data_IF_685935333109
#
_entry.id   IF_685935333109
#
_cell.length_a   1.000
_cell.length_b   1.000
_cell.length_c   1.000
_cell.angle_alpha   90.00
_cell.angle_beta   90.00
_cell.angle_gamma   90.00
#
_symmetry.space_group_name_H-M   'P 1'
#
loop_
_entity.id
_entity.type
_entity.pdbx_description
1 polymer ?
#
# COMPACT_ATOMS: atom_id res chain seq x y z
N UNK A 1 -3.42 -26.02 -4.54
CA UNK A 1 -3.78 -24.45 -5.67
C UNK A 1 -3.44 -23.61 -4.77
N UNK A 2 -3.02 -22.47 -5.30
CA UNK A 2 -2.82 -21.39 -4.69
C UNK A 2 -3.44 -19.87 -4.83
N UNK A 3 -4.65 -19.52 -4.27
CA UNK A 3 -5.75 -18.47 -4.72
C UNK A 3 -5.14 -16.97 -4.30
N UNK A 4 -5.11 -16.20 -5.45
CA UNK A 4 -4.83 -15.27 -5.41
C UNK A 4 -6.30 -14.20 -5.43
N UNK A 5 -6.62 -13.17 -4.17
CA UNK A 5 -7.71 -12.92 -3.87
C UNK A 5 -7.98 -11.22 -4.30
N UNK A 6 -7.35 -10.93 -5.06
CA UNK A 6 -7.19 -9.17 -5.01
C UNK A 6 -8.50 -8.20 -4.44
N UNK A 7 -8.36 -7.31 -3.98
CA UNK A 7 -9.12 -6.53 -4.06
C UNK A 7 -8.70 -5.40 -5.33
N UNK A 8 -9.78 -5.74 -6.02
CA UNK A 8 -9.25 -4.86 -8.00
C UNK A 8 -10.15 -3.18 -7.66
N UNK A 9 -10.20 -2.86 -6.60
CA UNK A 9 -10.73 -1.64 -6.28
C UNK A 9 -9.46 -0.67 -5.79
N UNK A 10 -8.52 -1.24 -6.18
CA UNK A 10 -7.23 -0.77 -5.47
C UNK A 10 -5.96 -1.15 -6.80
N UNK A 11 -5.40 0.05 -7.37
CA UNK A 11 -4.57 -0.38 -8.67
C UNK A 11 -3.49 -0.88 -7.50
N UNK A 12 -2.85 -0.19 -6.59
CA UNK A 12 -1.64 -0.62 -5.71
C UNK A 12 -1.91 -2.20 -4.98
N UNK A 13 -2.87 -2.87 -5.16
CA UNK A 13 -3.02 -4.41 -4.24
C UNK A 13 -2.83 -5.17 -5.94
N UNK A 14 -3.95 -4.67 -6.86
CA UNK A 14 -3.97 -5.68 -7.95
C UNK A 14 -2.60 -5.92 -8.59
N UNK A 15 -1.75 -4.71 -8.56
CA UNK A 15 -0.46 -4.58 -9.54
C UNK A 15 0.53 -5.41 -8.49
N UNK A 16 0.33 -5.78 -7.27
CA UNK A 16 1.31 -6.32 -6.03
C UNK A 16 1.02 -7.66 -5.97
N UNK A 17 -0.17 -8.12 -6.50
CA UNK A 17 -1.19 -9.38 -6.73
C UNK A 17 -0.63 -9.55 -7.74
N UNK A 18 -0.53 -8.96 -9.07
CA UNK A 18 -0.32 -9.38 -10.29
C UNK A 18 1.37 -9.82 -10.38
N UNK A 19 2.15 -9.55 -9.55
CA UNK A 19 3.69 -9.45 -9.47
C UNK A 19 3.93 -10.70 -8.73
N UNK A 20 3.22 -10.99 -7.41
CA UNK A 20 3.46 -12.48 -7.17
C UNK A 20 2.89 -13.26 -8.04
N UNK A 21 1.52 -13.19 -8.95
CA UNK A 21 1.12 -14.09 -9.55
C UNK A 21 2.32 -14.74 -10.64
N UNK A 22 3.08 -13.77 -11.06
CA UNK A 22 4.07 -13.74 -12.29
C UNK A 22 5.54 -14.69 -11.16
N UNK A 23 5.72 -14.44 -10.16
CA UNK A 23 6.74 -14.64 -9.29
C UNK A 23 6.63 -16.29 -9.25
N UNK A 24 5.02 -17.15 -8.85
CA UNK A 24 4.19 -17.98 -8.45
C UNK A 24 4.29 -18.79 -9.73
N UNK A 25 4.16 -18.14 -10.76
CA UNK A 25 4.18 -19.07 -12.08
C UNK A 25 5.33 -19.33 -12.54
N UNK A 26 6.12 -18.43 -12.44
CA UNK A 26 7.74 -18.71 -12.68
C UNK A 26 8.30 -19.67 -11.94
N UNK A 27 7.67 -20.33 -10.73
CA UNK A 27 7.89 -21.65 -9.63
C UNK A 27 7.22 -22.26 -10.08
N UNK A 28 6.43 -22.49 -10.87
CA UNK A 28 5.64 -23.87 -11.27
C UNK A 28 4.54 -24.11 -10.38
N UNK A 29 4.24 -22.99 -10.09
CA UNK A 29 3.15 -23.25 -8.72
C UNK A 29 1.39 -23.35 -9.45
N UNK A 30 0.82 -24.11 -9.22
CA UNK A 30 -0.65 -24.15 -9.63
C UNK A 30 -1.28 -22.76 -8.85
N UNK A 31 -2.01 -21.68 -9.52
CA UNK A 31 -2.58 -20.47 -9.33
C UNK A 31 -4.08 -20.11 -9.81
N UNK A 32 -4.80 -20.16 -8.57
CA UNK A 32 -6.10 -19.40 -9.88
C UNK A 32 -6.13 -17.84 -8.98
N UNK A 33 -6.90 -17.44 -9.54
CA UNK A 33 -7.55 -15.86 -9.33
C UNK A 33 -8.53 -15.59 -9.26
N UNK A 34 -9.33 -14.69 -8.26
CA UNK A 34 -10.50 -14.54 -7.80
C UNK A 34 -11.12 -13.26 -7.23
N UNK A 35 -11.79 -12.62 -7.52
CA UNK A 35 -11.95 -11.25 -6.96
C UNK A 35 -13.26 -10.98 -6.59
N UNK A 36 -13.86 -10.19 -5.84
CA UNK A 36 -15.82 -9.25 -5.93
C UNK A 36 -15.63 -8.16 -7.24
N UNK A 37 -14.55 -8.35 -8.12
CA UNK A 37 -14.95 -7.23 -8.99
C UNK A 37 -13.75 -5.81 -8.81
N UNK A 38 -13.89 -4.86 -9.40
CA UNK A 38 -13.54 -3.49 -9.54
C UNK A 38 -13.00 -3.08 -10.64
N UNK A 39 -12.67 -1.98 -10.59
CA UNK A 39 -11.74 -0.80 -11.98
C UNK A 39 -11.02 -1.77 -12.67
N UNK A 40 -10.30 -2.16 -11.84
CA UNK A 40 -8.56 -2.62 -11.86
C UNK A 40 -8.58 -4.36 -12.53
N UNK A 41 -9.90 -4.84 -11.93
CA UNK A 41 -9.67 -6.11 -13.01
C UNK A 41 -9.07 -6.40 -14.24
N UNK A 42 -9.63 -5.31 -15.27
CA UNK A 42 -8.73 -5.21 -16.48
C UNK A 42 -7.51 -5.25 -16.46
N UNK A 43 -6.81 -5.01 -15.70
CA UNK A 43 -5.08 -5.03 -15.39
C UNK A 43 -4.79 -5.91 -15.19
N UNK A 44 -5.38 -7.28 -14.45
CA UNK A 44 -4.80 -8.60 -14.82
C UNK A 44 -5.11 -9.49 -16.01
N UNK A 45 -6.55 -9.11 -16.91
CA UNK A 45 -6.74 -10.05 -17.73
C UNK A 45 -5.86 -9.11 -18.92
N UNK A 46 -4.93 -7.90 -19.01
CA UNK A 46 -4.60 -7.24 -20.11
C UNK A 46 -2.79 -8.06 -20.07
N UNK A 47 -2.59 -9.08 -18.89
CA UNK A 47 -1.27 -9.71 -18.78
C UNK A 47 -1.87 -10.91 -18.61
N UNK A 48 -2.43 -11.59 -19.06
CA UNK A 48 -3.06 -12.79 -19.24
C UNK A 48 -3.46 -14.06 -18.30
N UNK A 49 -3.98 -12.97 -17.12
CA UNK A 49 -4.29 -13.59 -15.93
C UNK A 49 -5.89 -13.55 -15.82
N UNK A 50 -6.26 -15.26 -16.16
CA UNK A 50 -7.23 -15.72 -16.06
C UNK A 50 -8.14 -15.00 -14.15
N UNK A 51 -9.07 -14.63 -14.76
CA UNK A 51 -9.80 -14.11 -13.30
C UNK A 51 -11.25 -13.97 -12.79
N UNK A 52 -11.77 -14.96 -11.85
CA UNK A 52 -13.00 -15.54 -11.54
C UNK A 52 -13.39 -14.13 -10.71
N UNK A 53 -14.88 -13.58 -11.38
CA UNK A 53 -15.90 -12.62 -10.44
C UNK A 53 -16.89 -13.40 -9.84
N UNK A 54 -16.62 -12.91 -8.59
CA UNK A 54 -17.45 -13.86 -7.28
C UNK A 54 -18.47 -13.04 -7.16
N UNK A 55 -19.86 -13.82 -7.22
CA UNK A 55 -21.19 -13.10 -6.89
C UNK A 55 -21.34 -11.80 -8.01
N UNK A 56 -21.84 -10.71 -7.47
CA UNK A 56 -21.81 -9.34 -8.87
C UNK A 56 -21.31 -8.99 -9.27
N UNK A 57 -19.92 -8.93 -8.08
CA UNK A 57 -19.19 -7.95 -8.75
C UNK A 57 -19.35 -6.51 -7.88
N UNK A 58 -18.16 -5.57 -8.01
CA UNK A 58 -18.57 -4.53 -7.15
C UNK A 58 -18.86 -3.39 -8.67
N UNK A 59 -19.77 -2.72 -8.16
CA UNK A 59 -20.50 -1.20 -8.95
C UNK A 59 -19.56 -0.43 -9.18
N UNK A 60 -19.33 0.35 -9.70
CA UNK A 60 -18.42 1.80 -10.46
C UNK A 60 -18.93 2.43 -8.58
N UNK A 61 -20.32 3.18 -8.53
CA UNK A 61 -20.81 3.51 -7.17
C UNK A 61 -20.15 2.62 -5.83
N UNK A 62 -20.22 1.30 -5.74
CA UNK A 62 -19.38 0.93 -4.34
C UNK A 62 -18.32 1.05 -4.41
N UNK A 63 -17.54 1.09 -5.41
CA UNK A 63 -15.97 1.54 -5.14
C UNK A 63 -15.77 2.65 -4.85
N UNK A 64 -16.66 3.85 -4.79
CA UNK A 64 -16.43 4.76 -4.73
C UNK A 64 -17.16 4.81 -3.10
N UNK A 65 -18.11 4.89 -2.83
CA UNK A 65 -18.19 4.26 -1.42
C UNK A 65 -17.54 3.14 -0.48
N UNK A 66 -16.92 2.25 -1.25
CA UNK A 66 -15.74 1.96 -0.48
C UNK A 66 -14.56 2.60 0.06
N UNK A 67 -14.08 3.53 -1.23
CA UNK A 67 -12.94 4.25 -0.59
C UNK A 67 -13.62 5.20 0.12
N UNK A 68 -14.34 5.98 0.09
CA UNK A 68 -14.75 6.81 1.00
C UNK A 68 -14.82 6.11 2.36
N UNK A 69 -15.26 4.89 2.16
CA UNK A 69 -15.32 4.13 4.25
C UNK A 69 -13.84 3.84 4.40
N UNK A 70 -12.52 3.54 3.75
CA UNK A 70 -11.46 3.24 4.21
C UNK A 70 -11.07 3.65 5.76
N UNK A 71 -10.07 3.40 5.88
CA UNK A 71 -9.77 3.78 7.22
C UNK A 71 -8.42 4.94 6.99
N UNK A 72 -8.83 5.96 7.84
CA UNK A 72 -8.33 7.41 7.42
C UNK A 72 -9.00 8.62 6.50
N UNK A 73 -9.78 7.52 5.92
CA UNK A 73 -11.08 8.62 5.15
C UNK A 73 -12.33 8.71 5.95
N UNK A 74 -12.69 7.22 5.80
CA UNK A 74 -14.33 7.05 6.12
C UNK A 74 -14.54 7.18 8.27
N UNK A 75 -15.74 7.38 8.55
CA UNK A 75 -15.91 7.24 9.56
C UNK A 75 -15.30 6.04 10.53
N UNK A 76 -14.63 6.35 11.66
CA UNK A 76 -14.06 4.74 12.41
C UNK A 76 -15.74 4.05 12.95
N UNK A 77 -16.07 4.12 13.17
CA UNK A 77 -17.07 2.99 13.69
C UNK A 77 -18.02 2.53 12.59
N UNK A 78 -17.85 2.58 11.22
CA UNK A 78 -18.58 1.92 10.00
C UNK A 78 -17.65 1.03 10.26
N UNK A 79 -18.11 -0.04 9.48
CA UNK A 79 -17.14 -1.23 8.77
C UNK A 79 -17.30 -0.77 7.10
N UNK A 80 -16.30 -1.09 6.52
CA UNK A 80 -16.05 -0.81 5.14
C UNK A 80 -16.69 -1.68 4.22
N UNK A 81 -17.15 -3.06 4.98
CA UNK A 81 -18.67 -3.57 4.29
C UNK A 81 -19.69 -3.51 5.48
N UNK A 82 -20.94 -3.95 4.48
CA UNK A 82 -21.94 -4.14 5.50
C UNK A 82 -21.95 -6.09 6.22
N UNK A 83 -22.71 -5.90 6.90
CA UNK A 83 -22.72 -7.23 7.80
C UNK A 83 -23.35 -8.48 6.26
N UNK A 84 -24.01 -7.87 5.91
CA UNK A 84 -24.54 -8.59 4.22
C UNK A 84 -23.36 -8.99 3.52
N UNK A 85 -22.60 -8.04 3.46
CA UNK A 85 -21.63 -8.32 2.26
C UNK A 85 -20.49 -9.29 2.96
N UNK A 86 -20.60 -8.81 4.24
CA UNK A 86 -19.03 -9.51 4.53
C UNK A 86 -19.72 -11.02 4.87
N UNK A 87 -21.26 -11.31 5.20
CA UNK A 87 -21.44 -12.93 4.83
C UNK A 87 -21.61 -13.42 3.87
N UNK A 88 -21.66 -13.07 2.77
CA UNK A 88 -22.23 -13.37 1.38
C UNK A 88 -20.69 -13.04 0.48
N UNK A 89 -19.70 -12.71 1.31
CA UNK A 89 -18.44 -12.91 0.64
C UNK A 89 -17.62 -13.82 1.19
N UNK A 90 -17.59 -14.32 2.40
CA UNK A 90 -17.21 -15.60 2.99
C UNK A 90 -18.02 -16.78 2.83
N UNK A 91 -18.77 -16.53 2.39
CA UNK A 91 -19.57 -17.81 2.04
C UNK A 91 -19.18 -17.82 0.48
N UNK A 92 -19.48 -17.23 -0.31
CA UNK A 92 -18.86 -17.23 -2.14
C UNK A 92 -17.09 -17.63 -1.82
N UNK A 93 -16.63 -17.00 -1.00
CA UNK A 93 -14.99 -17.11 -0.62
C UNK A 93 -14.61 -18.68 -0.33
N UNK A 94 -15.70 -18.74 0.58
CA UNK A 94 -15.12 -20.38 1.05
C UNK A 94 -15.56 -21.41 0.21
N UNK A 95 -16.81 -21.15 -0.30
CA UNK A 95 -17.11 -22.11 -1.58
C UNK A 95 -16.28 -22.45 -2.56
N UNK A 96 -15.54 -21.01 -3.04
CA UNK A 96 -14.41 -21.32 -4.31
C UNK A 96 -13.43 -21.86 -3.77
N UNK A 97 -13.02 -21.62 -2.56
CA UNK A 97 -11.67 -22.52 -2.25
C UNK A 97 -12.11 -23.99 -1.46
N UNK A 98 -13.08 -24.39 -1.58
CA UNK A 98 -13.25 -25.70 -1.61
C UNK A 98 -13.35 -26.22 -3.34
N UNK A 99 -14.03 -25.71 -4.07
CA UNK A 99 -14.67 -26.40 -5.26
C UNK A 99 -12.82 -26.20 -5.92
N UNK A 100 -12.21 -25.39 -5.81
CA UNK A 100 -10.36 -25.67 -6.68
C UNK A 100 -9.52 -25.87 -5.42
N UNK A 101 -9.65 -26.52 -4.45
CA UNK A 101 -9.12 -27.18 -3.49
C UNK A 101 -7.35 -26.47 -3.21
N UNK A 102 -7.81 -25.21 -3.16
CA UNK A 102 -7.16 -23.86 -2.36
C UNK A 102 -6.77 -24.41 -1.05
N UNK A 103 -4.96 -24.44 -1.50
CA UNK A 103 -4.24 -24.63 0.06
C UNK A 103 -3.66 -23.83 0.30
N UNK A 104 -3.62 -22.33 -0.29
CA UNK A 104 -3.58 -21.31 0.62
C UNK A 104 -4.14 -20.20 0.04
N UNK A 105 -4.71 -18.95 0.24
CA UNK A 105 -5.43 -17.41 0.43
C UNK A 105 -4.17 -16.55 -0.18
N UNK A 106 -3.72 -15.91 -0.92
CA UNK A 106 -3.06 -14.71 -0.66
C UNK A 106 -3.83 -13.37 -1.14
N UNK A 107 -3.88 -12.15 -0.23
CA UNK A 107 -5.05 -10.86 -0.49
C UNK A 107 -4.19 -9.85 0.65
N UNK A 108 -4.52 -8.53 0.04
CA UNK A 108 -3.95 -7.37 0.84
C UNK A 108 -5.40 -6.99 1.41
N UNK A 109 -6.69 -5.86 0.29
CA UNK A 109 -7.94 -5.72 1.17
C UNK A 109 -8.79 -6.18 0.84
N UNK A 110 -9.02 -7.93 0.63
CA UNK A 110 -10.42 -8.69 0.54
C UNK A 110 -10.03 -8.98 2.24
N UNK A 111 -10.25 -8.31 3.27
CA UNK A 111 -10.07 -8.98 4.60
C UNK A 111 -11.31 -9.66 4.72
N UNK A 112 -12.71 -9.92 4.16
CA UNK A 112 -13.25 -10.56 4.49
C UNK A 112 -12.91 -12.19 4.21
N UNK A 113 -11.46 -12.85 3.33
CA UNK A 113 -10.67 -13.63 3.15
C UNK A 113 -10.05 -14.16 4.56
N UNK A 114 -9.75 -13.26 6.17
CA UNK A 114 -9.91 -13.56 6.71
C UNK A 114 -10.44 -14.65 7.78
N UNK A 115 -11.49 -14.53 7.29
CA UNK A 115 -13.02 -15.02 7.66
C UNK A 115 -13.27 -16.71 6.91
N UNK A 116 -13.12 -16.27 5.88
CA UNK A 116 -13.28 -17.52 4.84
C UNK A 116 -12.36 -18.01 4.51
N UNK A 117 -10.98 -18.29 5.52
CA UNK A 117 -10.01 -18.84 5.22
C UNK A 117 -10.21 -20.07 6.72
N UNK A 118 -10.68 -19.50 7.59
CA UNK A 118 -10.90 -19.97 8.57
C UNK A 118 -12.06 -21.01 8.00
N UNK A 119 -13.07 -20.60 7.46
CA UNK A 119 -14.35 -22.02 6.95
C UNK A 119 -13.93 -22.53 5.90
N UNK A 120 -12.99 -22.35 5.73
CA UNK A 120 -12.56 -23.53 4.64
C UNK A 120 -11.66 -23.90 4.83
N UNK A 121 -10.60 -23.97 6.33
CA UNK A 121 -9.72 -24.25 6.86
C UNK A 121 -8.66 -24.20 5.96
N UNK A 122 -8.52 -23.32 5.41
CA UNK A 122 -6.50 -23.18 4.49
C UNK A 122 -6.07 -21.49 4.65
N UNK A 123 -4.75 -21.75 5.07
CA UNK A 123 -3.73 -19.99 6.12
C UNK A 123 -4.56 -19.20 4.71
N UNK A 124 -3.88 -18.44 5.23
CA UNK A 124 -3.87 -16.87 4.73
C UNK A 124 -2.61 -15.88 4.57
N UNK A 125 -2.22 -15.80 3.44
CA UNK A 125 -1.46 -14.93 3.27
C UNK A 125 -1.90 -13.00 3.57
N UNK A 126 -1.60 -12.02 4.25
CA UNK A 126 -1.45 -11.29 3.84
C UNK A 126 -0.59 -10.11 3.02
N UNK A 127 -0.66 -9.43 2.35
CA UNK A 127 0.27 -8.65 1.32
C UNK A 127 -0.02 -6.95 2.33
N UNK A 128 0.83 -6.76 2.72
CA UNK A 128 0.26 -5.06 3.61
C UNK A 128 1.26 -4.43 2.69
N UNK A 129 0.35 -3.45 2.26
CA UNK A 129 1.48 -1.85 2.25
C UNK A 129 2.28 -1.76 3.76
N UNK A 130 3.74 -2.09 4.36
CA UNK A 130 3.83 -2.13 5.49
C UNK A 130 4.60 -0.61 5.54
N UNK A 131 3.50 -0.10 6.32
CA UNK A 131 3.60 1.17 7.45
C UNK A 131 2.93 0.58 8.97
N UNK A 132 2.03 0.09 8.62
CA UNK A 132 0.74 0.18 10.27
C UNK A 132 0.78 -1.75 10.57
N UNK A 133 2.57 -2.62 10.68
CA UNK A 133 3.16 -3.52 11.18
C UNK A 133 3.21 -3.57 12.89
N UNK A 134 2.90 -4.19 13.66
CA UNK A 134 3.13 -4.58 14.53
C UNK A 134 5.08 -3.59 15.20
N UNK A 135 5.89 -4.75 14.02
CA UNK A 135 7.11 -4.01 14.78
C UNK A 135 7.39 -2.73 14.58
N UNK A 136 7.11 -1.79 13.58
CA UNK A 136 7.05 -0.19 13.78
C UNK A 136 6.44 0.29 14.71
N UNK A 137 5.01 0.14 15.25
CA UNK A 137 4.36 1.14 16.18
C UNK A 137 4.86 0.44 17.73
N UNK A 138 4.96 -0.77 17.63
CA UNK A 138 5.82 -1.69 19.07
C UNK A 138 7.14 -0.53 19.32
N UNK A 139 7.93 -0.78 18.71
CA UNK A 139 9.14 0.48 18.41
C UNK A 139 8.73 1.97 18.41
N UNK A 140 7.18 2.61 18.60
CA UNK A 140 7.13 3.95 18.65
C UNK A 140 6.64 4.45 17.13
N UNK A 141 6.98 3.65 16.06
CA UNK A 141 7.06 4.68 15.11
C UNK A 141 6.22 5.16 14.54
N UNK A 142 4.94 4.30 14.05
CA UNK A 142 3.75 4.75 13.93
C UNK A 142 2.82 6.29 13.91
N UNK A 143 2.94 7.24 12.63
CA UNK A 143 2.73 8.55 12.69
C UNK A 143 1.06 8.68 13.25
N UNK A 144 1.01 9.24 14.64
CA UNK A 144 -0.45 9.49 14.56
C UNK A 144 -0.65 10.19 13.38
N UNK A 145 -2.32 10.62 13.33
CA UNK A 145 -3.28 11.41 12.32
C UNK A 145 -2.80 13.13 13.03
N UNK A 146 -3.01 13.71 12.44
CA UNK A 146 -2.97 15.61 12.59
C UNK A 146 -4.25 15.77 13.33
N UNK A 147 -5.24 14.95 12.82
CA UNK A 147 -6.97 15.21 13.66
C UNK A 147 -6.97 14.60 14.95
N UNK A 148 -7.49 15.86 15.37
CA UNK A 148 -8.08 15.26 17.20
C UNK A 148 -8.39 14.22 17.19
N UNK A 149 -8.45 12.91 18.19
CA UNK A 149 -9.11 12.18 18.12
C UNK A 149 -10.25 12.51 19.30
N UNK A 150 -10.13 13.34 20.01
CA UNK A 150 -11.25 13.99 20.71
C UNK A 150 -11.02 13.69 22.33
N UNK A 151 -9.86 13.74 22.81
CA UNK A 151 -9.42 13.25 24.02
C UNK A 151 -9.65 14.53 24.96
N UNK A 152 -9.85 14.68 26.41
CA UNK A 152 -9.75 15.27 26.72
C UNK A 152 -8.45 15.94 27.17
N UNK A 153 -8.39 17.79 26.54
CA UNK A 153 -6.91 18.36 27.24
C UNK A 153 -5.83 17.70 25.86
N UNK A 154 -6.95 17.36 24.89
CA UNK A 154 -5.45 17.15 23.66
C UNK A 154 -4.83 17.66 23.45
N UNK A 155 -5.43 18.83 22.64
CA UNK A 155 -4.26 20.02 22.41
C UNK A 155 -3.05 20.74 23.24
N UNK A 156 -3.39 20.16 24.23
CA UNK A 156 -2.56 20.60 25.49
C UNK A 156 -1.11 19.17 25.51
N UNK A 157 -1.98 18.26 24.82
CA UNK A 157 -0.58 16.77 25.14
C UNK A 157 0.59 17.36 24.16
N UNK A 158 1.63 17.07 24.73
CA UNK A 158 2.89 17.46 24.05
C UNK A 158 3.32 16.25 22.83
N UNK A 159 3.34 16.29 21.29
CA UNK A 159 3.56 15.90 20.61
C UNK A 159 4.04 14.35 20.83
N UNK A 160 5.49 14.25 21.54
CA UNK A 160 6.12 13.20 21.86
C UNK A 160 5.09 12.52 22.56
N UNK A 161 4.30 12.75 23.70
CA UNK A 161 3.68 11.86 24.35
C UNK A 161 2.21 11.51 23.39
N UNK A 162 1.77 11.89 22.89
CA UNK A 162 0.38 11.86 21.81
C UNK A 162 0.73 10.76 20.97
N UNK A 163 2.40 10.94 20.27
CA UNK A 163 2.62 9.81 19.73
C UNK A 163 2.73 8.43 20.39
N UNK A 164 3.47 8.46 21.45
CA UNK A 164 3.61 7.42 22.79
C UNK A 164 2.18 6.99 22.65
N UNK A 165 1.24 7.71 23.18
CA UNK A 165 0.19 6.71 23.19
C UNK A 165 -0.51 6.11 22.72
N UNK A 166 -0.62 6.64 20.50
CA UNK A 166 -0.80 6.49 19.89
C UNK A 166 -0.36 5.07 19.24
N UNK A 167 0.88 5.06 19.72
CA UNK A 167 1.81 3.74 19.31
C UNK A 167 1.35 2.68 20.29
N UNK A 168 1.31 2.91 21.43
CA UNK A 168 0.59 2.12 22.75
C UNK A 168 -0.83 1.43 22.30
N UNK A 169 -1.51 2.27 22.28
CA UNK A 169 -2.80 2.01 22.28
C UNK A 169 -3.30 0.92 20.75
N UNK A 170 -2.44 1.42 19.60
CA UNK A 170 -2.62 0.90 18.29
C UNK A 170 -3.25 -0.77 18.24
N UNK A 171 -2.32 -1.63 18.92
CA UNK A 171 -2.44 -3.09 18.98
C UNK A 171 -4.22 -3.01 19.66
N UNK A 172 -4.73 -2.05 20.22
CA UNK A 172 -5.94 -2.69 20.77
C UNK A 172 -7.53 -1.80 20.45
N UNK A 173 -6.49 -0.91 19.27
CA UNK A 173 -7.66 -0.34 18.43
C UNK A 173 -8.69 -1.61 17.98
N UNK A 174 -9.80 -1.46 18.16
CA UNK A 174 -11.34 -2.09 17.36
C UNK A 174 -12.43 -1.68 16.46
N UNK A 175 -11.45 -0.50 15.93
CA UNK A 175 -11.63 -0.10 14.56
C UNK A 175 -12.09 -1.13 13.38
N UNK A 176 -13.49 -0.91 13.13
CA UNK A 176 -14.09 -1.65 11.77
C UNK A 176 -14.31 -3.20 12.11
N UNK A 177 -13.81 -3.63 13.31
CA UNK A 177 -13.95 -5.17 13.37
C UNK A 177 -15.50 -5.65 13.88
N UNK A 178 -16.66 -4.57 14.23
CA UNK A 178 -17.82 -5.76 14.84
C UNK A 178 -18.55 -5.94 13.51
N UNK A 179 -18.72 -5.44 12.45
CA UNK A 179 -19.21 -6.63 11.58
C UNK A 179 -18.65 -7.71 11.33
N UNK A 180 -17.53 -7.77 11.15
CA UNK A 180 -16.51 -8.73 11.11
C UNK A 180 -16.55 -9.80 12.34
N UNK A 181 -16.68 -9.95 13.29
CA UNK A 181 -17.25 -10.12 14.73
C UNK A 181 -18.72 -10.66 14.74
N UNK A 182 -19.58 -10.25 14.52
CA UNK A 182 -21.07 -10.86 14.16
C UNK A 182 -21.10 -11.98 12.92
N UNK A 183 -20.58 -11.77 12.22
CA UNK A 183 -20.70 -12.72 10.88
C UNK A 183 -19.72 -14.09 11.38
N UNK A 184 -18.53 -13.69 12.00
CA UNK A 184 -17.78 -15.07 12.60
C UNK A 184 -18.51 -16.03 13.29
N UNK A 185 -19.54 -14.91 14.61
CA UNK A 185 -20.26 -15.92 14.96
C UNK A 185 -20.98 -16.92 14.19
N UNK A 186 -21.90 -16.08 13.62
CA UNK A 186 -22.75 -16.53 13.10
C UNK A 186 -22.09 -18.26 11.86
N UNK A 187 -20.66 -17.61 11.33
CA UNK A 187 -20.25 -18.90 10.73
C UNK A 187 -19.44 -20.18 11.76
N UNK A 188 -19.21 -19.69 12.85
CA UNK A 188 -18.49 -20.62 13.96
C UNK A 188 -17.09 -20.42 13.82
N UNK A 189 -16.55 -19.25 13.37
CA UNK A 189 -15.13 -18.94 13.42
C UNK A 189 -14.51 -18.06 14.45
N UNK A 190 -13.14 -18.10 14.68
CA UNK A 190 -12.64 -17.05 15.76
C UNK A 190 -12.59 -15.72 15.34
N UNK A 191 -13.47 -14.83 16.24
CA UNK A 191 -13.38 -13.61 15.62
C UNK A 191 -12.13 -13.03 15.57
N UNK A 192 -11.96 -11.39 15.45
CA UNK A 192 -10.95 -10.40 14.84
C UNK A 192 -10.89 -9.28 16.22
N UNK A 193 -9.82 -9.50 16.74
CA UNK A 193 -9.55 -9.48 18.08
C UNK A 193 -8.63 -7.76 17.97
N UNK A 194 -8.38 -7.44 16.77
CA UNK A 194 -7.97 -6.08 16.87
C UNK A 194 -8.00 -5.66 15.25
N UNK A 195 -7.91 -4.10 15.00
CA UNK A 195 -7.74 -3.68 13.69
C UNK A 195 -6.24 -3.92 13.44
N UNK A 196 -5.24 -4.07 14.06
CA UNK A 196 -4.18 -4.71 12.92
C UNK A 196 -4.28 -6.25 12.66
N UNK A 197 -5.27 -6.85 13.93
CA UNK A 197 -4.91 -8.30 13.33
C UNK A 197 -6.31 -8.33 12.47
N UNK A 198 -7.24 -7.40 11.99
CA UNK A 198 -7.86 -7.42 10.57
C UNK A 198 -6.74 -6.69 10.09
N UNK A 199 -5.74 -6.91 9.63
CA UNK A 199 -4.40 -6.26 8.66
C UNK A 199 -3.26 -7.44 8.44
N UNK A 200 -3.98 -8.48 9.08
CA UNK A 200 -2.82 -9.65 9.19
C UNK A 200 -3.40 -11.24 9.08
N UNK A 201 -2.26 -11.64 8.12
CA UNK A 201 -2.54 -13.32 8.13
C UNK A 201 -2.00 -14.04 8.62
N UNK A 202 -2.29 -15.46 8.83
CA UNK A 202 -1.49 -16.46 9.12
C UNK A 202 0.09 -16.10 9.50
N UNK A 203 0.36 -15.71 7.56
CA UNK A 203 1.03 -15.06 7.10
C UNK A 203 1.41 -13.58 6.69
N UNK A 204 2.18 -12.33 6.99
CA UNK A 204 1.61 -11.44 6.90
C UNK A 204 3.42 -10.77 6.12
N UNK A 205 3.30 -10.41 4.83
CA UNK A 205 4.56 -10.27 4.29
C UNK A 205 4.35 -8.92 4.30
N UNK A 206 5.74 -8.33 4.87
CA UNK A 206 6.25 -6.97 5.37
C UNK A 206 7.25 -7.36 3.46
N UNK A 207 6.46 -6.25 2.83
CA UNK A 207 7.36 -5.61 1.37
C UNK A 207 8.06 -4.42 1.44
N UNK A 208 9.32 -5.30 2.13
CA UNK A 208 10.44 -3.53 2.04
C UNK A 208 11.75 -4.70 2.54
N UNK A 209 13.00 -4.13 2.68
CA UNK A 209 14.17 -5.17 3.25
C UNK A 209 14.35 -4.14 4.79
N UNK A 210 15.00 -5.42 5.57
CA UNK A 210 15.71 -4.50 6.60
C UNK A 210 15.82 -3.31 7.23
N UNK A 211 17.29 -2.80 5.63
CA UNK A 211 18.51 -1.59 5.61
C UNK A 211 16.87 -0.12 5.66
N UNK A 212 15.71 -0.17 5.02
CA UNK A 212 14.83 0.39 4.73
C UNK A 212 13.76 0.59 6.19
N UNK A 213 13.15 -0.95 6.43
CA UNK A 213 12.06 -0.40 7.22
C UNK A 213 12.97 -0.53 8.91
N UNK A 214 13.87 -0.60 9.38
CA UNK A 214 14.90 -0.06 10.15
C UNK A 214 14.76 -1.14 10.88
N UNK A 215 14.14 -2.07 11.30
CA UNK A 215 13.39 -3.55 12.22
C UNK A 215 14.71 -4.57 11.56
N UNK A 216 15.46 -5.32 12.73
CA UNK A 216 16.29 -6.77 11.84
C UNK A 216 15.33 -7.40 11.28
N UNK A 217 15.83 -8.58 10.22
CA UNK A 217 15.56 -9.86 10.06
C UNK A 217 14.85 -10.59 11.13
N UNK A 218 16.07 -10.41 11.33
CA UNK A 218 15.06 -11.54 13.32
C UNK A 218 14.47 -11.09 14.08
N UNK A 219 14.32 -10.13 14.40
CA UNK A 219 13.24 -9.31 14.93
C UNK A 219 11.79 -9.37 14.16
N UNK A 220 11.74 -9.30 12.73
CA UNK A 220 10.41 -9.67 12.33
C UNK A 220 9.97 -11.06 12.10
N UNK A 221 11.12 -11.74 12.22
CA UNK A 221 10.99 -13.39 11.85
C UNK A 221 10.65 -13.89 13.16
N UNK A 222 11.59 -13.47 13.92
CA UNK A 222 10.89 -14.28 15.56
C UNK A 222 10.07 -13.52 16.23
N UNK A 223 9.51 -12.28 15.86
CA UNK A 223 8.44 -11.55 16.36
C UNK A 223 6.64 -12.49 16.27
N UNK A 224 6.22 -12.55 17.91
CA UNK A 224 5.29 -13.16 18.54
C UNK A 224 4.28 -12.52 18.76
N UNK A 225 3.08 -13.13 18.58
CA UNK A 225 2.06 -12.26 18.79
C UNK A 225 1.31 -11.61 20.15
N UNK A 226 1.82 -10.79 21.04
CA UNK A 226 1.76 -10.43 22.18
C UNK A 226 0.67 -9.08 22.38
N UNK A 227 -0.15 -8.91 23.13
CA UNK A 227 -1.02 -9.83 23.84
C UNK A 227 -1.97 -10.61 23.11
N UNK A 228 -2.13 -11.70 23.24
CA UNK A 228 -3.14 -12.82 22.91
C UNK A 228 -4.82 -12.03 22.61
N UNK A 229 -5.13 -11.26 23.35
CA UNK A 229 -6.24 -10.24 22.70
C UNK A 229 -6.08 -9.36 21.84
N UNK A 230 -4.46 -9.13 21.35
CA UNK A 230 -4.66 -8.24 20.36
C UNK A 230 -4.04 -9.03 18.67
N UNK A 231 -4.04 -10.09 18.88
CA UNK A 231 -3.61 -10.62 17.07
C UNK A 231 -4.20 -11.89 17.54
N UNK A 232 -4.25 -12.66 16.28
CA UNK A 232 -4.33 -14.64 16.14
C UNK A 232 -3.60 -14.92 16.43
N UNK A 233 -3.55 -15.88 17.25
CA UNK A 233 -2.43 -17.03 17.47
C UNK A 233 -1.98 -17.60 16.26
N UNK A 234 -0.11 -17.98 16.50
CA UNK A 234 0.18 -18.15 15.24
C UNK A 234 0.58 -17.11 14.24
N UNK A 235 -0.04 -15.92 14.08
CA UNK A 235 0.49 -15.21 13.22
C UNK A 235 1.82 -14.63 13.24
N UNK A 236 3.06 -14.70 11.74
CA UNK A 236 3.90 -14.67 11.29
C UNK A 236 4.20 -13.64 10.73
N UNK A 237 5.51 -12.66 10.70
CA UNK A 237 5.95 -12.22 9.72
C UNK A 237 7.32 -11.90 8.58
N UNK A 238 7.25 -12.17 7.93
CA UNK A 238 8.40 -12.26 7.02
C UNK A 238 8.76 -10.95 6.03
N UNK A 239 10.03 -10.57 6.04
CA UNK A 239 10.55 -9.46 4.65
C UNK A 239 10.69 -10.44 3.58
N UNK A 240 9.76 -9.69 2.68
CA UNK A 240 10.20 -10.18 0.80
C UNK A 240 10.68 -9.08 0.63
N UNK A 241 10.47 -7.70 0.31
CA UNK A 241 11.43 -6.68 -0.75
C UNK A 241 10.51 -6.15 -1.31
N UNK A 242 10.67 -5.12 -2.00
CA UNK A 242 9.90 -3.96 -2.43
C UNK A 242 8.90 -4.91 -3.18
N UNK A 243 7.67 -4.31 -3.62
CA UNK A 243 6.56 -4.98 -4.40
C UNK A 243 5.77 -3.53 -4.53
N UNK A 244 5.91 -3.55 -6.54
CA UNK A 244 5.08 -2.94 -6.40
C UNK A 244 4.66 -2.63 -7.80
N UNK A 245 4.16 -1.87 -9.00
CA UNK A 245 3.67 -2.27 -10.25
C UNK A 245 4.96 -1.77 -11.10
N UNK A 246 4.78 -2.61 -12.07
CA UNK A 246 5.87 -2.46 -13.46
C UNK A 246 4.53 -2.52 -14.57
N UNK A 247 4.08 -1.39 -14.80
CA UNK A 247 2.88 -1.17 -16.05
C UNK A 247 3.40 -1.42 -17.30
N UNK A 248 3.42 -2.30 -17.94
CA UNK A 248 3.37 -2.32 -19.24
C UNK A 248 2.41 -0.96 -20.54
N UNK A 249 2.84 0.41 -19.82
CA UNK A 249 2.38 0.93 -20.68
C UNK A 249 3.68 1.36 -21.64
N UNK A 250 3.03 1.64 -23.11
CA UNK A 250 3.83 2.62 -23.71
C UNK A 250 4.60 3.79 -23.12
N UNK A 251 5.47 4.48 -23.53
CA UNK A 251 5.73 5.67 -22.74
C UNK A 251 5.34 6.57 -23.90
N UNK A 252 4.35 7.49 -24.11
CA UNK A 252 3.37 8.50 -24.97
C UNK A 252 5.21 9.16 -25.69
N UNK A 253 4.44 9.42 -26.70
CA UNK A 253 6.15 10.75 -27.49
C UNK A 253 5.97 11.82 -27.52
N UNK A 254 5.03 12.51 -26.64
CA UNK A 254 5.49 13.80 -26.31
C UNK A 254 5.79 13.76 -24.63
N UNK A 255 5.80 12.47 -23.81
CA UNK A 255 6.32 12.70 -23.25
C UNK A 255 8.23 12.05 -23.30
N UNK A 256 8.98 11.32 -23.89
CA UNK A 256 9.65 10.63 -24.04
C UNK A 256 10.28 12.37 -24.74
N UNK A 257 9.72 13.02 -25.80
CA UNK A 257 10.00 14.46 -26.22
C UNK A 257 10.23 15.47 -25.04
N UNK A 258 9.53 15.51 -23.73
CA UNK A 258 10.06 16.57 -22.59
C UNK A 258 10.65 16.15 -21.78
N UNK A 259 10.96 14.74 -21.92
CA UNK A 259 12.14 13.59 -20.78
C UNK A 259 13.74 14.19 -21.67
N UNK A 260 13.79 14.08 -22.50
CA UNK A 260 14.97 14.01 -23.95
C UNK A 260 15.47 15.62 -23.35
N UNK A 261 14.77 16.58 -22.77
CA UNK A 261 15.61 17.84 -23.17
C UNK A 261 16.46 17.97 -21.94
N UNK A 262 17.75 18.87 -22.08
CA UNK A 262 18.48 18.94 -21.02
C UNK A 262 18.29 19.72 -19.78
N UNK A 263 17.00 20.22 -19.46
CA UNK A 263 16.49 20.93 -18.31
C UNK A 263 16.04 19.91 -17.11
N UNK A 264 16.10 19.91 -15.90
CA UNK A 264 16.21 19.05 -15.24
C UNK A 264 13.90 19.08 -15.10
N UNK A 265 13.38 17.93 -15.05
CA UNK A 265 12.11 17.73 -15.09
C UNK A 265 11.71 17.16 -13.65
N UNK A 266 10.73 17.78 -13.03
CA UNK A 266 10.42 17.34 -11.35
C UNK A 266 9.19 16.66 -12.40
N UNK A 267 8.63 15.34 -11.52
CA UNK A 267 7.42 14.61 -11.87
C UNK A 267 6.47 14.69 -10.47
N UNK A 268 5.29 15.17 -10.95
CA UNK A 268 4.45 15.46 -9.94
C UNK A 268 2.83 13.91 -10.30
N UNK A 269 3.21 13.31 -9.40
CA UNK A 269 1.81 11.63 -9.27
C UNK A 269 1.11 12.01 -8.03
N UNK A 270 -0.19 12.58 -7.88
CA UNK A 270 -0.66 12.76 -6.30
C UNK A 270 -1.80 12.03 -7.01
N UNK A 271 -1.88 10.90 -6.24
CA UNK A 271 -3.18 10.16 -6.36
C UNK A 271 -4.33 10.54 -5.58
N UNK A 272 -5.83 10.16 -5.35
CA UNK A 272 -6.68 10.19 -4.53
C UNK A 272 -6.76 11.23 -3.87
N UNK A 273 -6.24 12.31 -4.46
CA UNK A 273 -6.28 14.22 -4.05
C UNK A 273 -7.26 15.17 -4.73
N UNK A 274 -7.54 16.15 -4.90
CA UNK A 274 -8.07 17.56 -4.92
C UNK A 274 -7.09 18.02 -6.09
N UNK A 275 -8.04 18.01 -7.24
CA UNK A 275 -7.59 18.62 -8.46
C UNK A 275 -6.51 19.77 -8.34
N UNK A 276 -7.47 21.03 -7.17
CA UNK A 276 -6.60 22.12 -6.73
C UNK A 276 -5.60 21.83 -5.72
N UNK A 277 -5.25 20.61 -5.39
CA UNK A 277 -3.97 20.38 -4.39
C UNK A 277 -2.84 20.02 -5.58
N UNK A 278 -3.39 19.59 -6.90
CA UNK A 278 -2.24 18.88 -7.67
C UNK A 278 -1.90 20.66 -8.51
N UNK A 279 -3.13 21.38 -8.52
CA UNK A 279 -2.27 22.88 -9.39
C UNK A 279 -1.48 23.52 -8.37
N UNK A 280 -1.77 23.82 -7.01
CA UNK A 280 -1.03 24.69 -5.86
C UNK A 280 0.25 23.71 -6.10
N UNK A 281 0.42 22.16 -5.90
CA UNK A 281 1.58 21.66 -6.39
C UNK A 281 2.59 22.01 -6.92
N UNK A 282 2.12 21.69 -8.40
CA UNK A 282 2.85 21.92 -9.75
C UNK A 282 3.38 23.52 -9.71
N UNK A 283 2.31 24.75 -9.21
CA UNK A 283 2.91 25.91 -9.20
C UNK A 283 3.88 26.24 -8.27
N UNK A 284 4.02 25.41 -6.61
CA UNK A 284 5.02 25.45 -5.99
C UNK A 284 6.06 25.07 -6.78
N UNK A 285 6.39 23.66 -7.40
CA UNK A 285 7.31 23.10 -7.86
C UNK A 285 8.14 23.89 -9.09
N UNK A 286 7.26 24.46 -9.73
CA UNK A 286 7.69 25.25 -10.61
C UNK A 286 8.49 26.40 -10.41
N UNK A 287 8.40 27.22 -9.26
CA UNK A 287 9.40 27.91 -8.29
C UNK A 287 11.02 27.65 -8.73
N UNK A 288 10.95 26.08 -8.67
CA UNK A 288 12.38 25.23 -8.25
C UNK A 288 12.49 24.43 -9.45
N UNK A 289 11.84 24.29 -10.25
CA UNK A 289 11.92 23.20 -11.39
C UNK A 289 11.32 23.63 -12.80
N UNK A 290 12.08 24.03 -13.65
CA UNK A 290 11.68 24.98 -14.72
C UNK A 290 10.44 23.93 -16.06
N UNK A 291 10.88 22.23 -15.20
CA UNK A 291 10.32 21.23 -16.05
C UNK A 291 8.93 20.57 -15.46
N UNK A 292 7.68 20.12 -15.15
CA UNK A 292 7.05 19.55 -14.76
C UNK A 292 6.02 18.83 -15.65
N UNK A 293 6.24 17.68 -15.49
CA UNK A 293 5.29 16.52 -15.77
C UNK A 293 4.31 15.75 -14.55
N UNK A 294 3.19 16.02 -15.18
CA UNK A 294 2.22 15.52 -14.38
C UNK A 294 1.72 14.36 -14.52
N UNK A 295 1.51 13.05 -13.54
CA UNK A 295 0.29 12.24 -13.48
C UNK A 295 -1.08 12.38 -12.90
N UNK A 296 -1.64 13.06 -14.05
CA UNK A 296 -2.99 13.54 -13.64
C UNK A 296 -4.05 12.31 -13.50
N UNK A 297 -3.77 10.96 -13.32
CA UNK A 297 -4.77 10.14 -13.03
C UNK A 297 -6.57 10.26 -13.85
N UNK A 298 -7.02 10.28 -12.30
CA UNK A 298 -8.88 10.70 -12.86
C UNK A 298 -8.71 11.99 -12.92
N UNK A 299 -8.25 12.90 -12.31
CA UNK A 299 -8.38 14.23 -12.07
C UNK A 299 -8.53 14.88 -13.39
N UNK A 300 -9.36 16.10 -12.89
CA UNK A 300 -9.67 17.01 -14.39
C UNK A 300 -8.58 18.23 -14.11
N UNK A 301 -7.55 18.12 -14.84
CA UNK A 301 -6.53 19.10 -15.20
C UNK A 301 -6.45 19.91 -15.87
N UNK A 302 -7.51 20.16 -16.91
CA UNK A 302 -8.11 21.29 -18.11
C UNK A 302 -7.16 22.75 -17.39
N UNK A 303 -6.56 23.07 -18.72
CA UNK A 303 -5.72 23.88 -18.36
C UNK A 303 -4.61 24.49 -17.55
N UNK A 304 -4.35 22.80 -17.14
CA UNK A 304 -2.60 23.00 -16.39
C UNK A 304 -1.52 22.90 -17.26
N UNK A 305 -2.03 22.60 -18.40
CA UNK A 305 -0.89 22.23 -19.57
C UNK A 305 -0.53 23.44 -20.61
N UNK A 306 0.94 23.73 -20.40
CA UNK A 306 1.29 24.94 -20.43
C UNK A 306 2.52 24.87 -20.61
N UNK A 307 3.53 26.11 -20.91
CA UNK A 307 4.92 26.42 -20.96
C UNK A 307 5.97 25.54 -20.30
N UNK A 308 6.48 24.09 -19.96
CA UNK A 308 7.13 24.07 -18.85
C UNK A 308 6.17 23.01 -18.23
N UNK A 309 4.58 22.82 -18.44
CA UNK A 309 4.03 21.28 -18.07
C UNK A 309 3.23 20.63 -19.34
N UNK A 310 3.88 19.55 -18.62
CA UNK A 310 2.94 18.09 -19.03
C UNK A 310 2.25 17.65 -18.82
N UNK A 311 0.61 17.01 -18.78
CA UNK A 311 -0.16 16.56 -18.00
C UNK A 311 -0.68 15.13 -19.09
N UNK A 312 -0.48 13.99 -18.20
CA UNK A 312 -1.03 12.74 -18.85
C UNK A 312 -1.76 11.90 -18.42
N UNK A 313 -2.79 11.08 -18.11
CA UNK A 313 -3.74 10.58 -17.54
C UNK A 313 -2.95 9.28 -16.56
N UNK A 314 -1.93 8.21 -17.15
CA UNK A 314 -1.44 7.19 -16.50
C UNK A 314 -0.29 7.06 -17.09
N UNK A 315 0.15 7.13 -16.49
CA UNK A 315 2.27 6.93 -16.85
C UNK A 315 2.88 5.66 -16.29
N UNK A 316 3.59 5.32 -16.83
CA UNK A 316 4.86 4.40 -15.80
C UNK A 316 5.63 5.03 -15.21
N UNK A 317 5.51 5.06 -13.82
CA UNK A 317 5.59 5.80 -13.17
C UNK A 317 7.73 4.96 -13.07
N UNK A 318 7.64 3.62 -12.85
CA UNK A 318 9.02 3.22 -12.67
C UNK A 318 9.78 3.65 -14.15
N UNK A 319 9.59 4.14 -15.29
CA UNK A 319 10.21 4.43 -16.51
C UNK A 319 10.54 5.54 -16.24
N UNK A 320 9.68 6.73 -15.67
CA UNK A 320 9.72 8.23 -15.88
C UNK A 320 10.38 8.55 -14.81
N UNK A 321 10.51 7.85 -13.29
CA UNK A 321 11.39 8.64 -12.49
C UNK A 321 12.65 8.44 -12.28
N UNK A 322 13.43 7.26 -13.18
CA UNK A 322 14.90 7.55 -13.29
C UNK A 322 15.60 8.55 -14.03
N UNK A 323 14.41 9.57 -14.84
CA UNK A 323 14.51 10.25 -15.92
C UNK A 323 14.65 11.62 -15.28
N UNK A 324 14.07 12.00 -13.82
CA UNK A 324 13.46 12.65 -13.23
C UNK A 324 14.04 13.78 -12.40
N UNK A 325 14.36 14.90 -12.09
CA UNK A 325 15.74 15.23 -10.68
C UNK A 325 14.82 15.19 -9.38
N UNK A 326 13.74 15.46 -9.69
CA UNK A 326 12.48 15.15 -7.99
C UNK A 326 11.39 14.53 -8.69
N UNK A 327 10.48 13.65 -7.41
CA UNK A 327 9.43 13.29 -7.51
C UNK A 327 8.55 14.54 -6.49
N UNK A 328 7.33 14.33 -6.85
CA UNK A 328 6.41 15.12 -5.71
C UNK A 328 5.18 13.92 -5.49
N UNK A 329 5.06 13.23 -4.38
CA UNK A 329 4.22 12.10 -4.50
C UNK A 329 3.10 11.91 -3.09
N UNK A 330 2.24 11.31 -2.88
CA UNK A 330 1.57 11.10 -1.79
C UNK A 330 1.88 10.04 -0.60
N UNK A 331 2.78 9.30 -0.77
CA UNK A 331 3.98 8.58 0.17
C UNK A 331 2.75 6.92 0.20
N UNK A 332 2.02 6.83 -0.95
CA UNK A 332 1.32 5.54 -0.87
C UNK A 332 2.56 4.68 -1.39
N UNK A 333 2.46 3.29 -1.06
CA UNK A 333 3.56 2.67 -0.77
C UNK A 333 4.34 2.13 -2.20
N UNK A 334 3.23 1.84 -2.81
CA UNK A 334 3.70 1.58 -4.82
C UNK A 334 4.72 2.80 -5.24
N UNK A 335 4.08 4.20 -5.05
CA UNK A 335 5.13 5.21 -5.30
C UNK A 335 6.22 5.45 -4.39
N UNK A 336 6.32 5.24 -3.42
CA UNK A 336 7.47 5.22 -2.13
C UNK A 336 8.33 4.51 -3.28
N UNK A 337 8.60 3.45 -2.87
CA UNK A 337 9.12 2.33 -3.97
C UNK A 337 9.57 2.53 -5.12
N UNK A 338 8.60 2.75 -6.11
CA UNK A 338 8.77 3.26 -7.55
C UNK A 338 10.02 4.02 -7.35
N UNK A 339 9.92 5.43 -6.59
CA UNK A 339 11.32 6.24 -6.28
C UNK A 339 12.48 5.44 -6.11
N UNK A 340 12.26 4.74 -4.86
CA UNK A 340 13.39 4.73 -4.05
C UNK A 340 13.98 3.02 -5.28
N UNK A 341 13.20 2.37 -5.58
CA UNK A 341 13.98 1.50 -6.38
C UNK A 341 14.63 2.22 -8.14
N UNK A 342 13.93 3.22 -8.39
CA UNK A 342 14.48 4.22 -9.26
C UNK A 342 16.05 5.17 -9.08
N UNK A 343 16.02 5.40 -7.53
CA UNK A 343 17.14 6.03 -6.84
C UNK A 343 16.84 7.70 -7.31
N UNK A 344 15.80 8.04 -7.30
CA UNK A 344 14.68 9.25 -7.71
C UNK A 344 14.29 10.01 -6.06
N UNK A 345 15.27 10.78 -5.59
CA UNK A 345 14.47 11.58 -4.31
C UNK A 345 13.60 12.21 -4.77
N UNK A 346 12.67 12.28 -3.31
CA UNK A 346 11.48 12.71 -3.84
C UNK A 346 10.76 13.45 -2.63
N UNK A 347 9.88 14.90 -2.60
CA UNK A 347 9.04 14.76 -1.32
C UNK A 347 7.55 14.57 -1.41
N UNK A 348 7.28 14.01 -0.20
CA UNK A 348 6.00 13.44 0.13
C UNK A 348 5.25 13.97 0.85
N UNK A 349 3.90 14.15 0.22
CA UNK A 349 2.60 14.99 1.16
C UNK A 349 1.83 13.85 1.34
N UNK A 350 1.69 13.48 2.26
CA UNK A 350 0.48 12.38 3.37
C UNK A 350 -0.53 12.56 3.37
N UNK A 351 -1.73 12.37 2.67
CA UNK A 351 -3.19 12.30 2.82
C UNK A 351 -3.64 11.36 3.99
N UNK A 352 -3.05 10.34 4.29
CA UNK A 352 -3.18 9.35 5.51
C UNK A 352 -2.49 8.60 6.53
N UNK A 353 -2.33 7.64 7.13
CA UNK A 353 -1.71 7.88 8.48
C UNK A 353 -0.65 6.77 7.55
N UNK A 354 -1.01 5.73 7.13
CA UNK A 354 -0.39 4.83 6.44
C UNK A 354 0.95 5.60 5.65
N UNK A 355 0.47 6.48 4.70
CA UNK A 355 1.51 7.55 3.98
C UNK A 355 2.54 8.12 4.38
N UNK A 356 2.04 8.58 5.72
CA UNK A 356 2.43 9.20 6.75
C UNK A 356 3.36 8.73 6.82
N UNK A 357 3.57 7.13 7.74
CA UNK A 357 4.50 6.26 8.06
C UNK A 357 5.45 6.05 6.83
N UNK A 358 5.07 5.52 5.86
CA UNK A 358 5.91 5.17 4.47
C UNK A 358 6.72 6.69 4.64
N UNK A 359 6.29 7.84 4.45
CA UNK A 359 7.46 8.77 4.21
C UNK A 359 8.51 9.23 5.27
N UNK A 360 7.80 8.44 6.33
CA UNK A 360 8.89 8.49 7.52
C UNK A 360 10.03 7.44 7.34
N UNK A 361 9.95 6.36 7.36
CA UNK A 361 10.70 5.29 6.78
C UNK A 361 11.67 6.22 5.90
N UNK A 362 11.14 6.82 4.39
CA UNK A 362 11.78 7.22 3.82
C UNK A 362 12.71 8.20 3.90
N UNK A 363 12.18 9.43 4.95
CA UNK A 363 13.40 10.03 5.49
C UNK A 363 14.04 10.12 6.72
N UNK A 364 13.84 8.76 6.57
CA UNK A 364 14.96 8.43 7.51
C UNK A 364 16.10 7.72 7.17
N UNK A 365 15.82 7.47 5.83
CA UNK A 365 17.18 6.80 5.28
C UNK A 365 17.59 7.56 4.08
N UNK A 366 17.04 9.08 4.14
CA UNK A 366 17.74 9.55 3.12
C UNK A 366 17.24 10.47 2.28
N UNK A 367 16.28 9.70 1.52
CA UNK A 367 15.71 9.72 0.02
C UNK A 367 15.04 10.69 0.06
N UNK A 368 13.56 10.88 1.08
CA UNK A 368 12.63 11.72 0.74
C UNK A 368 12.53 12.85 2.36
N UNK A 369 11.85 13.49 1.13
CA UNK A 369 11.07 14.78 2.88
C UNK A 369 9.64 14.92 2.73
N UNK A 370 9.07 14.46 4.40
CA UNK A 370 7.71 14.73 4.13
C UNK A 370 7.10 16.11 4.55
N UNK A 371 6.12 16.58 3.57
CA UNK A 371 5.50 17.61 4.35
C UNK A 371 4.64 17.27 4.37
N UNK A 372 3.77 17.86 5.46
CA UNK A 372 2.22 18.05 6.32
C UNK A 372 1.06 18.32 4.81
N UNK A 373 0.47 17.85 4.95
CA UNK A 373 -0.87 18.41 3.53
C UNK A 373 -1.11 20.06 4.41
N UNK A 374 -1.53 20.34 5.71
CA UNK A 374 -1.71 21.80 5.88
C UNK A 374 -0.47 22.95 5.26
N UNK A 375 0.79 21.94 5.55
CA UNK A 375 1.54 23.16 5.18
C UNK A 375 2.30 22.75 3.90
N UNK A 376 1.33 21.74 2.65
CA UNK A 376 1.94 21.68 1.59
C UNK A 376 2.37 23.19 0.84
N UNK A 377 1.28 24.33 0.83
CA UNK A 377 1.31 25.29 -0.59
C UNK A 377 2.57 25.88 0.61
N UNK A 378 2.61 26.26 1.61
CA UNK A 378 4.01 27.03 2.36
C UNK A 378 5.14 26.21 2.06
N UNK A 379 4.91 25.36 2.46
CA UNK A 379 6.64 24.45 2.77
C UNK A 379 7.36 23.57 1.30
N UNK A 380 6.42 23.20 0.95
CA UNK A 380 6.95 22.60 -0.41
C UNK A 380 8.24 22.97 -1.49
N UNK A 381 8.06 24.17 -1.58
CA UNK A 381 8.94 24.94 -2.42
C UNK A 381 10.49 24.56 -1.44
N UNK A 382 10.41 25.06 -0.44
CA UNK A 382 11.88 24.27 0.42
C UNK A 382 12.09 23.43 0.58
N UNK A 383 11.11 22.37 0.47
CA UNK A 383 11.08 21.07 0.60
C UNK A 383 11.85 20.28 -0.61
N UNK A 384 11.30 20.47 -1.86
CA UNK A 384 11.89 20.46 -2.97
C UNK A 384 13.34 20.89 -2.95
N UNK A 385 13.51 22.46 -2.70
CA UNK A 385 14.93 22.75 -2.90
C UNK A 385 16.13 21.60 -1.96
N UNK A 386 15.50 21.70 -1.29
CA UNK A 386 16.38 20.99 -0.23
C UNK A 386 16.68 19.73 -0.69
N UNK A 387 15.68 19.11 -1.02
CA UNK A 387 16.38 17.44 -1.53
C UNK A 387 16.92 17.86 -2.92
N UNK A 388 16.92 18.71 -3.50
CA UNK A 388 17.81 18.82 -5.06
C UNK A 388 19.06 19.12 -4.31
N UNK A 389 19.04 20.31 -3.59
CA UNK A 389 20.65 21.03 -3.27
C UNK A 389 21.49 20.12 -2.16
N UNK A 390 20.39 19.18 -1.79
CA UNK A 390 21.17 17.99 -0.78
C UNK A 390 21.83 16.95 -1.18
N UNK A 391 23.48 16.37 -1.31
CA UNK A 391 24.25 15.59 -2.06
C UNK A 391 23.90 14.30 -1.61
N UNK A 392 23.63 14.36 -0.03
CA UNK A 392 23.22 13.38 0.49
C UNK A 392 22.12 12.06 0.34
N UNK A 393 20.87 13.91 -0.05
CA UNK A 393 19.80 12.57 -0.66
C UNK A 393 20.06 11.75 -2.30
N UNK A 394 20.72 12.27 -3.20
CA UNK A 394 21.50 11.59 -4.14
C UNK A 394 22.06 10.41 -3.77
N UNK A 395 22.74 10.33 -2.93
CA UNK A 395 23.47 9.01 -2.47
C UNK A 395 22.66 8.09 -1.62
N UNK A 396 21.70 8.84 -0.91
CA UNK A 396 20.85 7.55 0.09
C UNK A 396 20.10 7.15 -1.47
N UNK A 397 19.28 7.85 -2.21
CA UNK A 397 18.45 7.05 -3.26
C UNK A 397 19.09 6.20 -4.32
N UNK A 398 20.36 6.35 -4.47
CA UNK A 398 21.22 5.27 -5.17
C UNK A 398 21.77 4.11 -4.70
N UNK A 399 22.27 4.64 -3.31
CA UNK A 399 22.28 3.63 -2.29
C UNK A 399 20.74 2.48 -2.02
N UNK A 400 19.76 3.05 -1.75
CA UNK A 400 18.75 2.30 -1.74
C UNK A 400 18.27 1.49 -2.89
N UNK A 401 18.51 2.33 -3.95
CA UNK A 401 18.20 1.80 -5.52
C UNK A 401 19.28 0.44 -5.82
N UNK A 402 20.59 0.62 -5.30
CA UNK A 402 20.98 -0.67 -5.20
C UNK A 402 20.67 -1.75 -4.04
N UNK A 403 20.56 -1.27 -3.15
CA UNK A 403 19.90 -2.09 -2.13
C UNK A 403 18.28 -2.83 -2.39
N UNK A 404 17.71 -2.10 -3.15
CA UNK A 404 16.12 -2.85 -3.67
C UNK A 404 16.89 -3.74 -5.13
N UNK A 405 17.59 -3.35 -5.87
CA UNK A 405 17.85 -4.03 -7.07
C UNK A 405 18.37 -5.59 -6.62
N UNK A 406 19.20 -5.39 -5.21
CA UNK A 406 19.70 -6.58 -5.34
C UNK A 406 18.73 -7.98 -4.52
N UNK A 407 17.58 -7.16 -4.61
CA UNK A 407 16.25 -7.96 -3.68
C UNK A 407 15.49 -8.38 -4.80
N UNK A 408 14.92 -9.48 -4.58
CA UNK A 408 13.37 -10.35 -5.24
C UNK A 408 12.31 -10.54 -4.74
N UNK A 409 11.23 -8.96 -4.43
CA UNK A 409 10.72 -8.91 -3.55
C UNK A 409 9.42 -10.13 -3.66
N UNK A 410 9.01 -9.53 -5.45
CA UNK A 410 7.89 -11.00 -5.95
C UNK A 410 8.45 -12.67 -5.58
N UNK A 411 9.54 -12.70 -5.39
CA UNK A 411 10.27 -14.02 -5.76
C UNK A 411 10.47 -14.33 -4.20
N UNK A 412 10.55 -14.14 -3.46
CA UNK A 412 10.86 -13.71 -1.89
C UNK A 412 9.18 -14.01 -1.40
N UNK A 413 8.44 -13.43 -1.63
CA UNK A 413 7.07 -13.34 -1.34
C UNK A 413 6.62 -14.82 -2.14
N UNK A 414 6.56 -15.13 -3.21
CA UNK A 414 6.23 -16.65 -3.91
C UNK A 414 6.56 -17.55 -2.97
N UNK A 415 7.92 -17.84 -2.43
CA UNK A 415 8.57 -18.87 -1.58
C UNK A 415 7.91 -18.76 -0.49
N UNK A 416 7.96 -17.25 0.33
CA UNK A 416 7.50 -17.50 1.40
C UNK A 416 5.64 -18.22 1.36
N UNK A 417 4.84 -18.06 0.59
CA UNK A 417 3.47 -18.42 0.56
C UNK A 417 3.86 -19.99 -0.18
N UNK A 418 4.37 -20.55 -1.21
CA UNK A 418 5.12 -21.49 -0.80
C UNK A 418 5.43 -22.99 -0.35
N UNK A 419 5.87 -22.03 1.34
CA UNK A 419 6.40 -22.99 2.30
C UNK A 419 4.99 -23.07 3.60
N UNK A 420 4.43 -21.73 3.30
CA UNK A 420 2.68 -21.91 4.23
C UNK A 420 1.53 -23.42 3.17
N UNK A 421 1.78 -22.66 1.94
CA UNK A 421 1.06 -24.31 1.28
C UNK A 421 1.41 -25.51 1.46
N UNK A 422 2.59 -25.50 1.80
CA UNK A 422 3.18 -27.10 1.84
C UNK A 422 3.49 -27.47 3.36
N UNK A 423 3.50 -26.80 4.33
CA UNK A 423 3.75 -26.77 5.77
C UNK A 423 2.44 -27.25 6.29
N UNK A 424 1.45 -27.01 6.08
CA UNK A 424 0.17 -27.35 6.90
C UNK A 424 -0.45 -28.64 5.68
N UNK A 425 -0.05 -29.29 4.51
CA UNK A 425 -0.45 -30.13 4.21
C UNK A 425 0.32 -31.48 4.56
N UNK A 426 1.17 -31.35 5.51
CA UNK A 426 1.53 -32.23 6.50
C UNK A 426 1.87 -32.35 8.10
N UNK A 427 0.81 -31.10 8.42
CA UNK A 427 0.31 -31.29 9.59
C UNK A 427 -1.45 -31.42 9.95
#
# INVERSE_FOLDING_TARGET
MICLLPNCGFLSETSRILEIHRALTARGAEVTTATHGGPYVELLRDHGVEVDVLGDGWTAERVTQFISSIPGIGPPGQSMWTDDEIRQYVALEAEYFGAHGVTAVVTGWTLTALLSSQVAGVPVVVEHSGAFVPPLFERGRAIPPDRRIGLPLEGLMPARFRKFLFNKGLRYQKIYTDGFNRVAEEFGVAGIPSFPALLMGDLTLITDIPEVFGVSRQDVDGWIPRPARAYRPGARLRYTGPLFAHLDLPMPERVESFLDQDDPVAYVALTSTSPELVRDVVEQVRTVVPKVLVAGTTHDLAGLEGDGVLVEKVLPSHRIMPRVAVAVITGGQGSVQTAMSAGTPFVGIALQPEQAANLDIAERVGVARAVPLPRATSDLTEAVRGVLANPRSRAAAERVKGLYAATDGAGAAADAILELATVEQTA
#
